data_IF_011557463716
#
_entry.id   IF_011557463716
#
_cell.length_a   1.000
_cell.length_b   1.000
_cell.length_c   1.000
_cell.angle_alpha   90.00
_cell.angle_beta   90.00
_cell.angle_gamma   90.00
#
_symmetry.space_group_name_H-M   'P 1'
#
loop_
_entity.id
_entity.type
_entity.pdbx_description
1 polymer ?
#
# COMPACT_ATOMS: atom_id res chain seq x y z
N UNK A 1 20.21 19.87 -28.65
CA UNK A 1 18.89 19.71 -28.06
C UNK A 1 19.09 18.72 -26.95
N UNK A 2 19.46 18.81 -26.14
CA UNK A 2 20.14 18.11 -24.64
C UNK A 2 20.33 19.42 -23.64
N UNK A 3 19.42 19.47 -22.85
CA UNK A 3 19.79 20.62 -21.70
C UNK A 3 20.55 19.64 -20.21
N UNK A 4 21.57 19.76 -19.85
CA UNK A 4 21.78 19.34 -18.64
C UNK A 4 21.37 20.27 -17.81
N UNK A 5 21.34 19.20 -16.60
CA UNK A 5 20.51 20.42 -15.00
C UNK A 5 22.35 20.47 -14.49
N UNK A 6 22.68 21.53 -14.28
CA UNK A 6 23.68 21.91 -13.68
C UNK A 6 23.07 21.95 -12.38
N UNK A 7 23.02 21.08 -11.07
CA UNK A 7 23.41 21.69 -10.20
C UNK A 7 24.56 23.00 -9.68
N UNK A 8 23.56 24.32 -9.11
CA UNK A 8 24.24 25.38 -9.08
C UNK A 8 24.73 25.53 -7.79
N UNK A 9 25.93 24.67 -7.11
CA UNK A 9 26.37 25.27 -5.89
C UNK A 9 27.03 26.71 -6.18
N UNK A 10 26.16 27.85 -6.29
CA UNK A 10 27.27 29.01 -6.27
C UNK A 10 27.58 29.14 -4.79
N UNK A 11 29.07 29.00 -4.90
CA UNK A 11 29.94 29.85 -4.63
C UNK A 11 29.67 31.10 -4.29
N UNK A 12 29.41 32.01 -3.60
CA UNK A 12 29.99 33.58 -3.39
C UNK A 12 29.51 34.53 -2.81
N UNK A 13 30.00 35.45 -1.63
CA UNK A 13 29.86 36.86 -0.89
C UNK A 13 28.87 36.89 -0.15
N UNK A 14 30.00 37.44 1.36
CA UNK A 14 28.92 37.90 2.70
C UNK A 14 28.18 39.43 1.98
N UNK A 15 27.75 39.55 1.05
CA UNK A 15 26.33 40.53 1.27
C UNK A 15 24.52 40.33 0.70
N UNK A 16 24.23 40.32 1.39
CA UNK A 16 22.85 40.21 1.51
C UNK A 16 21.99 38.91 1.86
N UNK A 17 21.79 38.72 3.03
CA UNK A 17 21.52 37.26 3.64
C UNK A 17 19.82 37.49 3.91
N UNK A 18 18.88 38.39 3.62
CA UNK A 18 17.71 38.58 3.38
C UNK A 18 17.23 38.25 2.83
N UNK A 19 17.85 38.44 1.23
CA UNK A 19 17.18 37.36 0.37
C UNK A 19 17.45 36.21 -0.25
N UNK A 20 18.76 35.71 0.59
CA UNK A 20 18.89 34.59 0.29
C UNK A 20 17.71 33.65 1.29
N UNK A 21 17.36 34.18 2.61
CA UNK A 21 16.34 33.55 3.03
C UNK A 21 15.01 33.48 2.36
N UNK A 22 14.10 34.76 2.07
CA UNK A 22 13.22 34.76 1.09
C UNK A 22 13.04 33.52 0.15
N UNK A 23 14.50 33.34 -0.93
CA UNK A 23 14.07 32.42 -1.99
C UNK A 23 13.98 31.00 -1.24
N UNK A 24 14.51 30.63 0.38
CA UNK A 24 15.25 29.42 0.77
C UNK A 24 13.84 29.07 0.70
N UNK A 25 13.04 29.93 1.84
CA UNK A 25 11.44 29.89 2.39
C UNK A 25 10.26 29.81 1.16
N UNK A 26 10.40 30.13 0.01
CA UNK A 26 9.60 29.87 -1.05
C UNK A 26 10.01 28.59 -1.92
N UNK A 27 11.05 28.40 -1.86
CA UNK A 27 11.68 27.18 -2.68
C UNK A 27 11.29 25.98 -1.91
N UNK A 28 11.75 25.96 -0.65
CA UNK A 28 11.84 24.76 0.46
C UNK A 28 10.14 23.94 0.57
N UNK A 29 9.00 25.04 0.34
CA UNK A 29 7.38 24.60 0.60
C UNK A 29 7.20 24.03 -0.73
N UNK A 30 7.52 24.48 -2.01
CA UNK A 30 7.73 24.01 -3.35
C UNK A 30 8.16 22.80 -3.45
N UNK A 31 9.45 22.84 -2.73
CA UNK A 31 10.10 21.29 -3.08
C UNK A 31 9.56 20.17 -2.29
N UNK A 32 8.74 20.75 -0.91
CA UNK A 32 8.53 19.64 0.25
C UNK A 32 7.36 19.61 -0.45
N UNK A 33 6.28 20.60 -1.21
CA UNK A 33 4.82 19.62 -1.85
C UNK A 33 5.37 19.22 -3.01
N UNK A 34 6.14 19.24 -4.16
CA UNK A 34 6.72 18.45 -5.15
C UNK A 34 7.03 17.24 -4.49
N UNK A 35 7.96 16.83 -3.42
CA UNK A 35 8.08 15.39 -3.22
C UNK A 35 6.87 14.94 -2.43
N UNK A 36 5.76 15.64 -2.11
CA UNK A 36 4.70 14.81 -1.38
C UNK A 36 4.05 14.53 -2.65
N UNK A 37 3.81 15.50 -3.49
CA UNK A 37 3.36 14.91 -4.44
C UNK A 37 3.47 13.82 -5.36
N UNK A 38 4.52 13.28 -5.38
CA UNK A 38 5.10 12.04 -6.03
C UNK A 38 5.02 10.79 -4.84
N UNK A 39 4.80 11.04 -3.61
CA UNK A 39 4.43 9.90 -3.23
C UNK A 39 2.96 9.84 -2.82
N UNK A 40 2.30 11.14 -3.41
CA UNK A 40 0.81 10.67 -2.89
C UNK A 40 0.15 10.13 -4.32
N UNK A 41 0.65 10.54 -5.49
CA UNK A 41 0.00 10.27 -6.44
C UNK A 41 1.02 8.48 -7.25
N UNK A 42 1.62 7.47 -6.47
CA UNK A 42 2.19 6.44 -6.66
C UNK A 42 0.48 5.39 -6.87
N UNK A 43 -0.06 6.09 -6.08
CA UNK A 43 -1.74 4.84 -6.08
C UNK A 43 -2.30 5.32 -7.37
N UNK A 44 -2.50 6.43 -8.23
CA UNK A 44 -2.61 6.74 -9.15
C UNK A 44 -2.01 6.57 -10.37
N UNK A 45 -0.86 6.48 -10.59
CA UNK A 45 0.18 6.40 -11.37
C UNK A 45 -0.04 4.99 -11.99
N UNK A 46 -0.32 3.77 -10.99
CA UNK A 46 -0.24 2.43 -11.47
C UNK A 46 -1.41 2.22 -12.24
N UNK A 47 -2.46 2.88 -12.29
CA UNK A 47 -3.72 2.77 -12.97
C UNK A 47 -3.66 3.55 -14.68
N UNK A 48 -2.32 3.80 -14.85
CA UNK A 48 -1.96 3.58 -16.29
C UNK A 48 -1.21 2.46 -16.86
N UNK A 49 -0.86 1.73 -16.28
CA UNK A 49 -0.44 0.59 -16.39
C UNK A 49 -1.65 -0.51 -16.78
N UNK A 50 -2.76 0.42 -16.49
CA UNK A 50 -4.08 -0.58 -16.41
C UNK A 50 -4.75 -0.95 -15.54
N UNK A 51 -4.94 -2.49 -15.35
CA UNK A 51 -5.38 -3.02 -13.73
C UNK A 51 -4.66 -3.27 -12.61
N UNK A 52 -5.18 -2.89 -11.69
CA UNK A 52 -4.56 -3.21 -10.49
C UNK A 52 -4.79 -3.85 -9.31
N UNK A 53 -3.91 -4.84 -8.62
CA UNK A 53 -4.35 -5.73 -7.69
C UNK A 53 -3.40 -4.62 -6.43
N UNK A 54 -4.18 -4.04 -5.63
CA UNK A 54 -4.10 -3.67 -4.55
C UNK A 54 -4.16 -4.72 -3.49
N UNK A 55 -2.99 -4.51 -2.54
CA UNK A 55 -2.99 -4.88 -1.31
C UNK A 55 -2.18 -4.17 -0.32
N UNK A 56 -3.37 -4.00 1.23
CA UNK A 56 -2.70 -2.81 2.52
C UNK A 56 -2.10 -3.97 3.47
N UNK A 57 -1.40 -3.76 3.73
CA UNK A 57 -0.99 -5.22 4.89
C UNK A 57 0.11 -3.91 5.61
N UNK A 58 0.30 -4.89 6.80
CA UNK A 58 1.35 -4.40 7.93
C UNK A 58 2.73 -5.80 8.19
N UNK A 59 3.98 -5.66 8.42
CA UNK A 59 4.91 -6.23 7.96
C UNK A 59 5.45 -5.56 9.20
N UNK A 60 6.25 -6.48 9.82
CA UNK A 60 7.80 -6.44 10.86
C UNK A 60 8.50 -5.93 9.62
N UNK A 61 9.07 -4.49 10.09
CA UNK A 61 10.21 -3.48 9.68
C UNK A 61 11.62 -4.44 9.07
N UNK A 62 12.08 -5.49 9.76
CA UNK A 62 13.06 -5.91 9.35
C UNK A 62 12.78 -6.90 8.15
N UNK A 63 11.06 -7.20 7.64
CA UNK A 63 10.95 -7.73 6.60
C UNK A 63 9.92 -7.41 5.37
N UNK A 64 10.04 -5.58 5.47
CA UNK A 64 9.22 -5.15 5.37
C UNK A 64 8.81 -5.16 3.91
N UNK A 65 9.88 -5.22 3.20
CA UNK A 65 9.66 -5.27 1.55
C UNK A 65 10.04 -6.48 1.09
N UNK A 66 10.20 -7.72 1.59
CA UNK A 66 10.52 -8.95 1.16
C UNK A 66 9.40 -9.27 0.48
N UNK A 67 8.09 -9.42 1.08
CA UNK A 67 6.95 -9.74 0.28
C UNK A 67 6.92 -9.33 -1.03
N UNK A 68 7.43 -8.09 -1.42
CA UNK A 68 7.49 -7.66 -2.60
C UNK A 68 8.34 -8.62 -3.66
N UNK A 69 9.64 -8.79 -3.34
CA UNK A 69 10.88 -9.68 -3.83
C UNK A 69 10.18 -11.23 -4.15
N UNK A 70 9.10 -11.46 -2.92
CA UNK A 70 8.58 -12.88 -2.89
C UNK A 70 7.36 -13.11 -4.15
N UNK A 71 6.58 -11.88 -4.48
CA UNK A 71 5.67 -11.76 -5.45
C UNK A 71 6.24 -11.41 -6.90
N UNK A 72 7.65 -10.84 -7.27
CA UNK A 72 8.27 -10.87 -8.18
C UNK A 72 8.82 -11.99 -8.82
N UNK A 73 9.32 -12.73 -7.71
CA UNK A 73 9.48 -14.33 -8.29
C UNK A 73 8.41 -15.25 -8.42
N UNK A 74 7.30 -15.02 -7.70
CA UNK A 74 5.94 -15.72 -8.21
C UNK A 74 5.54 -15.68 -9.09
N UNK A 75 5.45 -14.57 -9.46
CA UNK A 75 4.73 -13.48 -11.05
C UNK A 75 5.67 -13.85 -12.08
N UNK A 76 7.36 -14.24 -12.06
CA UNK A 76 8.27 -13.78 -13.06
C UNK A 76 8.09 -14.46 -14.11
N UNK A 77 8.34 -14.18 -15.07
CA UNK A 77 7.93 -13.96 -16.49
C UNK A 77 6.59 -13.50 -16.81
N UNK A 78 5.57 -12.93 -16.11
CA UNK A 78 4.54 -12.38 -16.56
C UNK A 78 4.50 -11.29 -16.83
N UNK A 79 3.83 -10.69 -17.31
CA UNK A 79 3.86 -9.05 -18.26
C UNK A 79 3.15 -8.47 -16.59
N UNK A 80 3.63 -8.31 -15.97
CA UNK A 80 3.35 -7.56 -14.73
C UNK A 80 4.37 -6.71 -13.94
N UNK A 81 4.10 -5.13 -13.50
CA UNK A 81 4.90 -4.29 -12.71
C UNK A 81 4.72 -4.48 -11.04
N UNK A 82 5.73 -4.74 -10.35
CA UNK A 82 5.35 -5.08 -9.07
C UNK A 82 5.92 -4.34 -8.00
N UNK A 83 5.39 -3.24 -6.82
CA UNK A 83 5.63 -2.33 -6.31
C UNK A 83 5.25 -2.54 -5.37
N UNK A 84 6.11 -1.80 -3.88
CA UNK A 84 5.73 -1.59 -2.48
C UNK A 84 6.14 -0.10 -2.37
N UNK A 85 5.06 0.16 -1.14
CA UNK A 85 5.06 1.94 -1.16
C UNK A 85 4.69 2.04 0.24
N UNK A 86 4.36 2.95 1.00
CA UNK A 86 4.08 2.90 2.63
C UNK A 86 4.68 3.94 3.68
N UNK A 87 3.76 3.62 4.58
CA UNK A 87 4.07 4.20 5.69
C UNK A 87 5.43 3.36 6.54
N UNK A 88 6.85 3.21 6.34
CA UNK A 88 7.67 2.37 6.74
C UNK A 88 7.34 2.52 8.14
N UNK A 89 7.24 3.75 8.92
CA UNK A 89 7.32 3.71 10.19
C UNK A 89 6.20 3.36 11.52
N UNK A 90 5.07 2.50 10.86
CA UNK A 90 4.37 1.59 11.29
C UNK A 90 4.06 0.49 10.59
N UNK A 91 4.98 0.08 9.97
CA UNK A 91 4.86 -1.39 9.21
C UNK A 91 4.25 -1.49 8.53
N UNK A 92 3.25 -0.36 7.70
CA UNK A 92 2.06 -0.37 6.59
C UNK A 92 3.09 -0.17 5.43
N UNK A 93 2.75 -1.84 4.34
CA UNK A 93 3.41 -1.37 3.08
C UNK A 93 1.90 -1.85 2.04
N UNK A 94 2.25 -0.60 1.27
CA UNK A 94 1.04 -1.06 -0.02
C UNK A 94 1.76 -1.94 -1.30
N UNK A 95 1.23 -2.57 -1.13
CA UNK A 95 1.93 -3.54 -2.82
C UNK A 95 0.66 -3.56 -3.88
N UNK A 96 1.62 -2.83 -4.55
CA UNK A 96 0.31 -2.93 -6.32
C UNK A 96 1.48 -4.20 -7.23
N UNK A 97 -0.01 -4.56 -7.89
CA UNK A 97 0.39 -5.41 -8.96
C UNK A 97 -0.43 -5.14 -9.91
N UNK A 98 0.41 -4.49 -11.00
CA UNK A 98 -0.26 -3.86 -12.36
C UNK A 98 -0.17 -5.05 -13.57
N UNK A 99 -1.31 -4.92 -14.22
CA UNK A 99 -1.30 -5.80 -15.74
C UNK A 99 -2.04 -4.74 -16.06
N UNK A 100 -1.92 -5.60 -17.76
CA UNK A 100 -2.70 -4.57 -18.83
C UNK A 100 -4.29 -4.65 -18.91
N UNK A 101 -4.78 -5.57 -18.31
CA UNK A 101 -6.16 -6.08 -17.85
C UNK A 101 -5.85 -7.13 -16.87
N UNK A 102 -7.35 -7.26 -15.92
CA UNK A 102 -7.97 -7.83 -15.22
C UNK A 102 -7.29 -9.68 -15.86
N UNK A 103 -6.58 -10.39 -15.00
CA UNK A 103 -6.31 -11.41 -15.21
C UNK A 103 -6.55 -12.79 -14.19
N UNK A 104 -7.32 -13.59 -14.40
CA UNK A 104 -8.01 -14.59 -13.08
C UNK A 104 -6.60 -15.31 -12.82
N UNK A 105 -5.77 -15.27 -13.83
CA UNK A 105 -5.01 -16.24 -13.55
C UNK A 105 -3.87 -15.63 -12.39
N UNK A 106 -3.25 -14.70 -12.94
CA UNK A 106 -2.88 -13.48 -11.93
C UNK A 106 -3.17 -13.16 -10.54
N UNK A 107 -4.57 -13.00 -10.53
CA UNK A 107 -5.74 -13.24 -9.25
C UNK A 107 -5.33 -14.48 -8.38
N UNK A 108 -5.41 -15.90 -8.79
CA UNK A 108 -5.37 -17.40 -8.77
C UNK A 108 -4.09 -17.25 -7.98
N UNK A 109 -3.04 -16.57 -8.76
CA UNK A 109 -1.14 -17.00 -8.31
C UNK A 109 -0.95 -15.88 -6.88
N UNK A 110 -1.58 -14.58 -6.97
CA UNK A 110 -1.85 -13.99 -5.66
C UNK A 110 -2.11 -14.62 -4.48
N UNK A 111 -3.66 -14.85 -4.54
CA UNK A 111 -4.75 -14.91 -4.30
C UNK A 111 -4.66 -16.58 -3.40
N UNK A 112 -4.56 -17.16 -2.62
CA UNK A 112 -4.51 -16.45 -0.90
C UNK A 112 -2.76 -16.41 -0.19
N UNK A 113 -1.54 -16.69 -1.56
CA UNK A 113 -0.60 -16.70 -1.97
C UNK A 113 0.41 -15.23 -0.56
N UNK A 114 -0.20 -14.30 -0.95
CA UNK A 114 0.43 -13.09 -0.42
C UNK A 114 -0.18 -12.95 1.11
N UNK A 115 -1.42 -13.28 1.31
CA UNK A 115 -2.23 -13.50 2.72
C UNK A 115 -1.47 -14.84 3.76
N UNK A 116 -0.83 -15.63 3.03
CA UNK A 116 -0.23 -16.45 3.61
C UNK A 116 1.39 -15.86 3.63
N UNK A 117 1.95 -15.45 3.11
CA UNK A 117 2.92 -14.78 3.47
C UNK A 117 3.17 -13.80 4.19
N UNK A 118 2.10 -12.99 4.63
CA UNK A 118 2.05 -11.95 5.45
C UNK A 118 1.57 -12.89 7.00
N UNK A 119 0.60 -13.68 6.86
CA UNK A 119 0.86 -14.05 8.26
C UNK A 119 1.69 -15.23 8.68
N UNK A 120 2.52 -15.27 7.58
CA UNK A 120 3.92 -16.43 8.16
C UNK A 120 4.96 -15.38 8.73
N UNK A 121 4.73 -14.65 8.78
CA UNK A 121 5.34 -12.95 8.96
C UNK A 121 4.61 -12.24 10.14
N UNK A 122 3.33 -12.42 10.57
CA UNK A 122 3.14 -12.76 11.75
C UNK A 122 2.39 -11.43 11.26
N UNK A 123 2.03 -10.91 10.26
CA UNK A 123 1.59 -9.20 10.27
C UNK A 123 0.09 -9.39 9.97
N UNK A 124 -0.42 -8.44 9.44
CA UNK A 124 -2.50 -7.63 8.96
C UNK A 124 -2.57 -7.99 7.80
N UNK A 125 -3.59 -8.70 7.24
CA UNK A 125 -3.54 -8.58 5.55
C UNK A 125 -4.44 -7.07 5.16
N UNK A 126 -4.59 -6.55 5.93
CA UNK A 126 -5.37 -5.07 6.29
C UNK A 126 -4.77 -3.97 7.23
N UNK A 127 -3.92 -3.29 7.12
CA UNK A 127 -3.60 -2.50 7.99
C UNK A 127 -4.43 -1.41 8.29
N UNK A 128 -4.96 -0.45 6.87
CA UNK A 128 -5.62 0.86 7.15
C UNK A 128 -7.22 0.89 6.64
N UNK A 129 -7.07 -0.49 5.73
CA UNK A 129 -8.35 -0.37 4.28
C UNK A 129 -9.23 -1.23 5.33
N UNK A 130 -9.75 -1.90 6.18
CA UNK A 130 -10.36 -2.85 6.88
C UNK A 130 -10.58 -3.45 5.93
N UNK A 131 -11.70 -4.49 5.89
CA UNK A 131 -11.87 -5.90 5.45
C UNK A 131 -12.58 -5.61 4.25
N UNK A 132 -13.94 -5.10 4.33
CA UNK A 132 -15.07 -4.39 3.61
C UNK A 132 -15.32 -5.79 3.09
N UNK A 133 -15.87 -5.78 1.89
CA UNK A 133 -16.27 -6.89 0.86
C UNK A 133 -15.15 -8.17 0.02
N UNK A 134 -13.93 -7.82 0.35
CA UNK A 134 -13.10 -8.13 -0.88
C UNK A 134 -12.42 -8.80 0.45
N UNK A 135 -12.28 -8.45 1.44
CA UNK A 135 -11.38 -9.38 2.39
C UNK A 135 -12.01 -10.41 3.59
N UNK A 136 -13.19 -10.57 3.81
CA UNK A 136 -13.63 -11.43 4.58
C UNK A 136 -13.29 -12.80 4.42
N UNK A 137 -13.28 -13.77 3.65
CA UNK A 137 -12.68 -14.67 3.41
C UNK A 137 -11.09 -15.32 3.91
N UNK A 138 -10.85 -14.11 4.09
CA UNK A 138 -8.74 -14.01 4.27
C UNK A 138 -9.04 -13.72 6.01
N UNK A 139 -9.89 -13.29 6.48
CA UNK A 139 -9.39 -12.27 7.91
C UNK A 139 -8.71 -13.59 9.04
N UNK A 140 -9.16 -14.50 8.89
CA UNK A 140 -8.25 -15.99 9.21
C UNK A 140 -6.87 -15.90 9.75
N UNK A 141 -6.12 -15.12 7.96
CA UNK A 141 -4.62 -14.99 8.19
C UNK A 141 -4.36 -14.06 9.41
N UNK A 142 -5.17 -13.05 9.91
CA UNK A 142 -4.50 -12.02 11.03
C UNK A 142 -5.48 -12.17 12.00
N UNK A 143 -6.28 -13.16 12.09
CA UNK A 143 -7.47 -12.83 13.15
C UNK A 143 -7.25 -14.83 14.08
N UNK A 144 -7.14 -15.09 14.83
CA UNK A 144 -7.79 -16.00 15.60
C UNK A 144 -9.39 -16.41 15.74
N UNK A 145 -9.88 -17.86 15.57
CA UNK A 145 -11.33 -18.12 15.91
C UNK A 145 -11.99 -17.65 16.88
N UNK A 146 -11.01 -17.54 18.11
CA UNK A 146 -11.78 -17.17 19.39
C UNK A 146 -12.20 -15.24 18.99
N UNK A 147 -11.54 -14.61 17.92
CA UNK A 147 -11.93 -12.90 18.24
C UNK A 147 -13.02 -12.99 16.65
N UNK A 148 -12.42 -14.01 15.76
CA UNK A 148 -13.72 -14.27 15.01
C UNK A 148 -15.32 -14.52 15.53
N UNK A 149 -15.09 -15.34 16.19
CA UNK A 149 -16.22 -15.88 16.95
C UNK A 149 -16.84 -14.47 17.66
N UNK A 150 -16.29 -13.87 18.64
CA UNK A 150 -16.63 -13.04 19.54
C UNK A 150 -17.04 -11.53 18.19
N UNK A 151 -16.12 -11.52 17.39
CA UNK A 151 -17.32 -10.61 16.39
C UNK A 151 -18.22 -10.99 15.45
N UNK A 152 -18.42 -12.13 15.45
CA UNK A 152 -19.39 -12.71 15.00
C UNK A 152 -20.97 -12.69 15.95
N UNK A 153 -20.28 -12.92 17.29
CA UNK A 153 -21.46 -12.99 18.31
C UNK A 153 -22.25 -11.19 18.31
N UNK A 154 -21.23 -10.30 18.40
CA UNK A 154 -21.47 -8.82 18.58
C UNK A 154 -22.44 -8.59 17.54
N UNK A 155 -22.01 -8.87 16.21
CA UNK A 155 -22.88 -8.69 14.70
C UNK A 155 -24.55 -9.36 15.35
N UNK A 156 -23.91 -10.08 15.42
CA UNK A 156 -25.93 -10.62 15.69
C UNK A 156 -26.50 -10.26 16.97
N UNK A 157 -25.87 -9.86 17.92
CA UNK A 157 -26.61 -9.42 19.36
C UNK A 157 -26.94 -7.70 18.66
N UNK A 158 -26.38 -7.16 17.94
CA UNK A 158 -26.44 -5.75 17.82
C UNK A 158 -27.09 -5.58 16.61
N UNK A 159 -27.55 -6.66 15.68
CA UNK A 159 -27.85 -6.46 14.08
C UNK A 159 -28.65 -7.68 13.51
N UNK A 160 -29.28 -8.43 14.40
CA UNK A 160 -30.00 -9.62 14.19
C UNK A 160 -30.78 -10.13 13.35
N UNK A 161 -31.43 -9.24 12.76
CA UNK A 161 -31.80 -9.54 10.28
C UNK A 161 -30.76 -9.38 10.04
N UNK A 162 -29.36 -8.84 10.26
CA UNK A 162 -28.61 -8.64 8.99
C UNK A 162 -28.55 -7.43 8.12
N UNK A 163 -29.11 -6.69 8.47
CA UNK A 163 -29.64 -5.55 7.41
C UNK A 163 -28.47 -4.55 7.24
N UNK A 164 -27.45 -4.44 8.31
CA UNK A 164 -26.70 -3.32 8.57
C UNK A 164 -25.17 -4.38 7.79
N UNK A 165 -25.37 -3.78 6.40
CA UNK A 165 -24.08 -3.83 5.35
C UNK A 165 -24.09 -5.30 5.51
N UNK A 166 -24.63 -6.08 5.02
CA UNK A 166 -24.18 -7.54 4.49
C UNK A 166 -23.59 -8.02 3.44
N UNK A 167 -22.99 -9.19 3.87
CA UNK A 167 -21.91 -9.65 2.49
C UNK A 167 -20.61 -9.07 3.12
N UNK A 168 -20.35 -8.20 3.83
CA UNK A 168 -19.04 -7.56 4.86
C UNK A 168 -18.22 -7.68 6.00
N UNK A 169 -16.92 -7.95 6.08
CA UNK A 169 -16.30 -7.65 7.04
C UNK A 169 -16.30 -9.01 7.33
N UNK A 170 -17.44 -9.87 7.97
CA UNK A 170 -17.10 -10.85 8.49
C UNK A 170 -17.41 -12.13 7.38
N UNK A 171 -17.03 -13.28 7.72
CA UNK A 171 -16.91 -14.82 7.04
C UNK A 171 -18.72 -15.11 7.61
N UNK A 172 -19.41 -15.54 6.34
CA UNK A 172 -20.59 -15.99 6.62
C UNK A 172 -21.96 -15.07 6.94
N UNK A 173 -21.83 -14.09 7.29
CA UNK A 173 -22.86 -13.43 8.00
C UNK A 173 -23.65 -12.10 7.54
#
# INVERSE_FOLDING_TARGET
MFRPLSLLIINISKHNVASQIKYSTAILPRLSSTIWNIRENIAEAGLHDGYVFKYDVSIPLNNYYDIVLLLRKKLEGKYTNIYGYGHIGDGNIHINVTVPEYSKEVCDMLEPYIFEQVAKLKGSISAEHGVGFRKPQFIHYSKDESALRLMKDLKHLMDPNGILNPYKVLPDV
#
